data_IF_253782508857
#
_entry.id   IF_253782508857
#
_cell.length_a   1.000
_cell.length_b   1.000
_cell.length_c   1.000
_cell.angle_alpha   90.00
_cell.angle_beta   90.00
_cell.angle_gamma   90.00
#
_symmetry.space_group_name_H-M   'P 1'
#
loop_
_entity.id
_entity.type
_entity.pdbx_description
1 polymer ?
#
# COMPACT_ATOMS: atom_id res chain seq x y z
N UNK A 1 -11.06 8.04 -18.54
CA UNK A 1 -9.56 7.91 -17.98
C UNK A 1 -9.06 6.15 -17.86
N UNK A 2 -8.78 5.90 -18.62
CA UNK A 2 -7.84 4.28 -18.49
C UNK A 2 -6.93 3.84 -17.88
N UNK A 3 -6.62 2.81 -17.15
CA UNK A 3 -5.53 2.93 -16.50
C UNK A 3 -4.72 1.89 -17.43
N UNK A 4 -3.45 2.57 -18.27
CA UNK A 4 -2.54 2.47 -19.09
C UNK A 4 -1.40 1.27 -18.40
N UNK A 5 -0.80 1.63 -16.89
CA UNK A 5 0.03 1.25 -16.20
C UNK A 5 -0.23 0.97 -14.86
N UNK A 6 0.14 -0.05 -14.21
CA UNK A 6 0.46 0.63 -12.76
C UNK A 6 2.29 -0.62 -12.36
N UNK A 7 3.08 0.71 -11.52
CA UNK A 7 4.39 0.39 -11.44
C UNK A 7 4.24 0.27 -9.92
N UNK A 8 5.61 -0.45 -9.31
CA UNK A 8 6.08 -0.48 -7.91
C UNK A 8 7.08 -0.07 -8.01
N UNK A 9 7.50 0.44 -6.84
CA UNK A 9 8.76 1.39 -5.97
C UNK A 9 9.18 1.13 -5.15
N UNK A 10 10.24 -0.02 -5.00
CA UNK A 10 11.12 -0.19 -3.78
C UNK A 10 12.04 0.66 -3.44
N UNK A 11 12.87 1.22 -2.42
CA UNK A 11 14.20 1.57 -1.82
C UNK A 11 14.79 1.12 -0.87
N UNK A 12 15.95 0.43 -1.17
CA UNK A 12 16.71 -0.38 -0.61
C UNK A 12 16.85 0.70 1.11
N UNK A 13 16.86 1.85 0.86
CA UNK A 13 16.98 2.47 1.73
C UNK A 13 15.74 3.04 2.79
N UNK A 14 14.30 2.43 1.92
CA UNK A 14 13.38 2.29 2.75
C UNK A 14 12.72 1.13 3.10
N UNK A 15 13.02 0.08 2.89
CA UNK A 15 13.34 -1.62 2.94
C UNK A 15 11.61 -1.87 3.12
N UNK A 16 11.15 -1.01 4.03
CA UNK A 16 9.53 -1.51 4.96
C UNK A 16 8.06 -0.50 3.83
N UNK A 17 8.80 -0.06 3.15
CA UNK A 17 8.02 1.11 2.21
C UNK A 17 7.68 0.33 0.79
N UNK A 18 6.89 0.21 0.21
CA UNK A 18 6.37 0.16 -1.40
C UNK A 18 5.40 1.55 -2.04
N UNK A 19 6.16 2.23 -2.90
CA UNK A 19 4.61 3.35 -3.26
C UNK A 19 4.04 2.67 -4.90
N UNK A 20 3.15 3.17 -5.19
CA UNK A 20 2.27 2.36 -6.11
C UNK A 20 2.22 3.58 -7.10
N UNK A 21 2.24 3.12 -8.42
CA UNK A 21 1.89 4.14 -8.98
C UNK A 21 1.29 3.84 -10.20
N UNK A 22 -0.25 4.82 -10.31
CA UNK A 22 -0.96 4.40 -11.33
C UNK A 22 -1.44 5.23 -12.17
N UNK A 23 -0.84 4.49 -13.68
CA UNK A 23 -0.74 5.76 -14.59
C UNK A 23 -2.24 5.59 -16.06
N UNK A 24 -2.78 6.46 -16.30
CA UNK A 24 -3.57 6.80 -16.96
C UNK A 24 -2.81 7.56 -18.55
N UNK A 25 -4.56 7.29 -19.42
CA UNK A 25 -4.32 7.20 -20.80
C UNK A 25 -4.35 8.81 -20.65
N UNK A 26 -4.72 10.09 -20.26
CA UNK A 26 -5.07 11.26 -19.99
C UNK A 26 -3.59 11.87 -19.73
N UNK A 27 -2.65 11.04 -19.10
CA UNK A 27 -1.44 11.37 -18.57
C UNK A 27 -1.64 11.57 -16.93
N UNK A 28 -2.35 11.25 -16.15
CA UNK A 28 -2.59 11.46 -14.98
C UNK A 28 -1.96 10.06 -14.02
N UNK A 29 -1.47 10.59 -13.55
CA UNK A 29 -0.64 9.38 -12.34
C UNK A 29 -1.19 9.50 -10.64
N UNK A 30 -1.78 8.92 -10.50
CA UNK A 30 -2.17 8.13 -8.96
C UNK A 30 -0.98 7.29 -8.15
N UNK A 31 -0.45 8.14 -6.66
CA UNK A 31 0.16 7.83 -6.23
C UNK A 31 -0.20 7.22 -4.78
N UNK A 32 0.02 6.05 -4.57
CA UNK A 32 -0.35 4.89 -3.13
C UNK A 32 0.75 5.03 -2.70
N UNK A 33 0.50 4.11 -1.54
CA UNK A 33 1.85 3.95 -0.70
C UNK A 33 0.90 2.36 -0.15
N UNK A 34 1.92 1.70 0.46
CA UNK A 34 2.05 0.33 1.60
C UNK A 34 3.25 0.30 2.59
N UNK A 35 3.09 -0.51 3.26
CA UNK A 35 4.52 -0.56 4.52
C UNK A 35 3.86 -1.73 4.87
N UNK A 36 5.56 -2.83 5.38
CA UNK A 36 5.83 -4.17 5.62
C UNK A 36 5.18 -5.25 4.74
N UNK A 37 6.24 -6.39 4.31
CA UNK A 37 5.71 -7.12 3.71
C UNK A 37 5.47 -7.05 2.25
N UNK A 38 6.59 -5.64 1.49
CA UNK A 38 6.69 -4.89 0.43
C UNK A 38 6.71 -6.18 -0.90
N UNK A 39 7.69 -7.41 -0.48
CA UNK A 39 7.63 -8.44 -1.87
C UNK A 39 6.37 -8.62 -2.01
N UNK A 40 5.23 -9.65 -0.81
CA UNK A 40 4.04 -10.37 -0.91
C UNK A 40 3.14 -9.16 -1.89
N UNK A 41 3.46 -7.87 -1.04
CA UNK A 41 2.38 -6.76 -1.68
C UNK A 41 2.71 -6.40 -3.32
N UNK A 42 3.57 -6.33 -3.68
CA UNK A 42 4.50 -6.10 -4.81
C UNK A 42 3.84 -7.82 -6.05
N UNK A 43 3.56 -8.54 -5.49
CA UNK A 43 3.47 -10.01 -5.64
C UNK A 43 2.10 -9.64 -6.57
N UNK A 44 1.50 -9.56 -5.03
CA UNK A 44 -0.23 -9.75 -5.26
C UNK A 44 -0.81 -8.22 -6.48
N UNK A 45 -0.22 -7.23 -6.51
CA UNK A 45 -0.20 -6.23 -6.93
C UNK A 45 -0.25 -6.68 -8.40
N UNK A 46 1.13 -7.30 -8.79
CA UNK A 46 1.38 -7.45 -10.87
C UNK A 46 0.67 -9.01 -10.77
N UNK A 47 0.30 -9.70 -10.01
CA UNK A 47 -0.10 -11.04 -10.43
C UNK A 47 -2.01 -10.99 -10.25
N UNK A 48 -2.23 -10.75 -9.77
CA UNK A 48 -3.83 -10.17 -9.18
C UNK A 48 -4.19 -9.10 -9.63
N UNK A 49 -3.99 -7.78 -9.17
CA UNK A 49 -4.36 -6.62 -8.94
C UNK A 49 -4.49 -5.60 -10.84
N UNK A 50 -3.47 -5.86 -10.86
CA UNK A 50 -2.53 -5.20 -12.36
C UNK A 50 -3.57 -5.58 -13.92
N UNK A 51 -3.71 -7.01 -13.41
CA UNK A 51 -4.52 -7.56 -14.95
C UNK A 51 -5.77 -7.28 -14.62
N UNK A 52 -6.38 -7.05 -13.49
CA UNK A 52 -8.03 -6.79 -13.54
C UNK A 52 -7.86 -5.66 -13.66
N UNK A 53 -7.11 -4.63 -13.86
CA UNK A 53 -7.59 -3.00 -13.58
C UNK A 53 -6.84 -2.48 -15.07
N UNK A 54 -5.93 -3.03 -15.59
CA UNK A 54 -5.25 -2.52 -16.61
C UNK A 54 -6.40 -2.48 -17.86
N UNK A 55 -6.96 -0.68 -18.69
CA UNK A 55 -7.74 -0.83 -19.53
C UNK A 55 -9.39 -0.41 -18.84
N UNK A 56 -9.04 -0.60 -17.81
CA UNK A 56 -10.19 -0.22 -16.75
C UNK A 56 -10.23 1.26 -16.80
N UNK A 57 -11.54 2.09 -16.28
CA UNK A 57 -11.80 3.40 -16.02
C UNK A 57 -11.76 3.64 -14.91
N UNK A 58 -10.13 4.77 -14.42
CA UNK A 58 -10.17 5.06 -12.88
C UNK A 58 -10.82 5.69 -12.39
N UNK A 59 -12.20 6.39 -13.23
CA UNK A 59 -13.01 6.95 -12.61
C UNK A 59 -13.88 6.25 -11.69
N UNK A 60 -14.30 4.86 -11.85
CA UNK A 60 -14.96 3.91 -11.37
C UNK A 60 -14.16 3.24 -9.78
N UNK A 61 -14.25 4.28 -9.29
CA UNK A 61 -13.19 3.72 -7.68
C UNK A 61 -13.61 2.69 -7.12
N UNK A 62 -15.04 3.38 -6.98
CA UNK A 62 -16.04 1.37 -6.12
C UNK A 62 -16.28 0.29 -6.77
N UNK A 63 -16.30 0.75 -8.12
CA UNK A 63 -16.52 -0.51 -8.83
C UNK A 63 -15.48 -1.49 -9.12
N UNK A 64 -14.09 -0.43 -8.54
CA UNK A 64 -12.53 -1.12 -9.40
C UNK A 64 -12.23 -1.89 -7.78
N UNK A 65 -12.37 -0.91 -6.52
CA UNK A 65 -12.00 -1.80 -5.58
C UNK A 65 -13.18 -3.01 -5.02
N UNK A 66 -14.69 -3.26 -6.13
CA UNK A 66 -15.21 -4.43 -5.52
C UNK A 66 -14.50 -5.59 -6.32
N UNK A 67 -13.77 -5.51 -7.28
CA UNK A 67 -13.21 -5.92 -8.03
C UNK A 67 -11.99 -6.34 -7.55
N UNK A 68 -11.15 -5.61 -7.21
CA UNK A 68 -10.09 -6.06 -6.46
C UNK A 68 -9.97 -6.61 -5.42
N UNK A 69 -11.51 -6.71 -4.48
CA UNK A 69 -11.83 -7.54 -3.46
C UNK A 69 -11.39 -9.32 -3.66
N UNK A 70 -10.86 -10.36 -3.31
CA UNK A 70 -10.51 -11.63 -3.10
C UNK A 70 -12.38 -12.04 -2.72
N UNK A 71 -12.38 -13.09 -4.23
CA UNK A 71 -13.57 -13.43 -3.29
C UNK A 71 -13.70 -14.77 -2.50
N UNK A 72 -12.50 -15.34 -1.59
CA UNK A 72 -12.41 -16.41 -0.76
C UNK A 72 -11.99 -15.32 0.36
N UNK A 73 -12.90 -15.57 1.39
CA UNK A 73 -12.23 -14.79 2.98
C UNK A 73 -11.56 -15.03 3.47
N UNK A 74 -10.52 -16.18 3.16
CA UNK A 74 -9.03 -16.14 4.09
C UNK A 74 -7.97 -15.70 3.09
N UNK A 75 -8.45 -15.03 1.75
CA UNK A 75 -7.41 -14.24 1.57
C UNK A 75 -7.58 -12.77 1.46
N UNK A 76 -8.45 -12.13 2.12
CA UNK A 76 -9.00 -10.49 2.22
C UNK A 76 -8.52 -10.19 3.73
N UNK A 77 -6.88 -10.62 3.67
CA UNK A 77 -6.24 -10.31 4.45
C UNK A 77 -5.08 -10.14 4.35
N UNK A 78 -4.31 -9.05 5.36
CA UNK A 78 -2.49 -8.60 5.23
C UNK A 78 -2.04 -8.24 3.50
N UNK A 79 -1.87 -8.69 2.95
CA UNK A 79 -0.69 -8.32 1.62
C UNK A 79 -1.87 -7.94 0.73
N UNK A 80 -2.70 -8.39 0.45
CA UNK A 80 -3.51 -8.38 -0.34
C UNK A 80 -4.68 -7.18 -0.22
N UNK A 81 -4.55 -7.21 1.18
CA UNK A 81 -5.57 -5.83 1.61
C UNK A 81 -4.94 -4.58 1.27
N UNK A 82 -3.92 -4.81 1.65
CA UNK A 82 -2.55 -3.78 1.87
C UNK A 82 -2.35 -3.30 0.25
N UNK A 83 -2.38 -4.30 -0.68
CA UNK A 83 -1.97 -4.31 -2.46
C UNK A 83 -3.34 -3.52 -2.55
N UNK A 84 -4.69 -4.14 -2.01
CA UNK A 84 -6.10 -3.43 -2.64
C UNK A 84 -5.63 -1.69 -2.33
N UNK A 85 -5.85 -1.74 -0.75
CA UNK A 85 -5.47 -0.16 -0.14
C UNK A 85 -4.96 0.87 -0.81
N UNK A 86 -3.58 0.06 -0.97
CA UNK A 86 -2.60 1.50 -1.83
C UNK A 86 -3.22 1.98 -3.10
N UNK A 87 -3.95 0.54 -3.73
CA UNK A 87 -4.00 1.08 -5.27
C UNK A 87 -5.27 1.80 -5.08
N UNK A 88 -6.09 1.70 -4.26
CA UNK A 88 -7.53 2.61 -4.00
C UNK A 88 -6.92 4.21 -3.59
N UNK A 89 -6.09 4.22 -3.08
CA UNK A 89 -5.39 5.52 -2.57
C UNK A 89 -4.87 6.37 -3.75
N UNK A 90 -4.32 5.28 -4.62
CA UNK A 90 -3.67 6.03 -5.90
C UNK A 90 -4.60 6.53 -6.85
N UNK A 91 -6.21 5.27 -6.85
CA UNK A 91 -7.02 6.02 -7.65
C UNK A 91 -7.90 7.15 -7.65
N UNK A 92 -7.93 7.17 -5.90
CA UNK A 92 -8.42 8.67 -5.59
C UNK A 92 -7.35 9.67 -5.29
N UNK A 93 -6.47 9.60 -5.52
CA UNK A 93 -5.46 10.63 -6.24
C UNK A 93 -5.42 11.25 -7.46
N UNK A 94 -5.41 10.32 -8.19
CA UNK A 94 -5.76 10.54 -9.74
C UNK A 94 -7.28 11.54 -9.71
N UNK A 95 -8.83 10.91 -9.01
CA UNK A 95 -9.60 11.60 -9.25
C UNK A 95 -9.67 12.96 -8.50
N UNK A 96 -8.46 13.25 -7.49
CA UNK A 96 -8.07 14.39 -7.33
C UNK A 96 -7.86 15.25 -8.00
N UNK A 97 -6.61 15.13 -8.74
CA UNK A 97 -6.15 15.56 -9.88
C UNK A 97 -6.82 15.54 -11.12
N UNK A 98 -7.36 15.15 -11.24
CA UNK A 98 -8.86 15.25 -12.60
C UNK A 98 -9.72 16.26 -12.53
N UNK A 99 -10.33 16.44 -11.30
CA UNK A 99 -10.83 17.48 -10.58
C UNK A 99 -10.52 18.67 -9.97
N UNK A 100 -9.31 18.64 -9.76
CA UNK A 100 -8.43 19.84 -9.39
C UNK A 100 -9.39 19.80 -7.60
N UNK A 101 -9.74 18.99 -7.31
CA UNK A 101 -10.33 19.19 -5.87
C UNK A 101 -9.33 18.13 -4.77
N UNK A 102 -8.82 18.72 -3.70
CA UNK A 102 -8.19 17.65 -2.58
C UNK A 102 -9.43 16.95 -2.04
N UNK A 103 -8.62 15.44 -1.30
CA UNK A 103 -9.36 14.69 -0.97
C UNK A 103 -10.22 14.73 0.12
N UNK A 104 -10.62 15.69 0.61
CA UNK A 104 -11.36 15.82 1.93
C UNK A 104 -12.55 16.54 0.91
N UNK A 105 -12.39 16.99 0.09
CA UNK A 105 -13.78 18.55 -0.52
C UNK A 105 -14.62 16.71 -1.21
N UNK A 106 -13.67 16.31 -1.52
CA UNK A 106 -14.22 14.62 -2.28
C UNK A 106 -14.97 14.01 -1.17
N UNK A 107 -14.64 14.04 -0.37
CA UNK A 107 -15.21 13.09 1.15
C UNK A 107 -16.43 13.72 2.08
N UNK A 108 -16.53 14.57 1.31
CA UNK A 108 -17.68 15.98 2.15
C UNK A 108 -17.17 16.78 3.28
N UNK A 109 -16.32 17.34 2.71
CA UNK A 109 -15.27 18.35 3.43
C UNK A 109 -14.88 18.26 4.84
N UNK A 110 -14.18 19.48 5.26
CA UNK A 110 -13.47 19.94 6.09
C UNK A 110 -13.98 19.37 7.43
N UNK A 111 -14.08 18.48 8.53
CA UNK A 111 -14.78 18.21 9.71
C UNK A 111 -13.75 19.06 11.00
N UNK A 112 -13.19 19.49 10.34
CA UNK A 112 -11.87 20.10 11.59
C UNK A 112 -10.29 20.73 10.70
N UNK A 113 -10.23 22.13 11.65
CA UNK A 113 -9.19 22.31 11.15
C UNK A 113 -7.59 21.72 11.38
N UNK A 114 -7.70 20.83 12.76
CA UNK A 114 -6.47 20.36 13.16
C UNK A 114 -7.03 18.92 13.82
N UNK A 115 -6.01 18.34 13.44
CA UNK A 115 -5.39 16.86 13.63
C UNK A 115 -4.50 16.79 15.08
N UNK A 116 -5.16 15.97 16.17
CA UNK A 116 -4.00 15.82 17.24
C UNK A 116 -3.49 14.32 16.62
N UNK A 117 -2.03 14.56 16.85
CA UNK A 117 -0.91 13.83 16.90
C UNK A 117 -0.25 13.46 17.85
N UNK A 118 -0.26 11.79 17.97
CA UNK A 118 1.16 11.29 18.78
C UNK A 118 1.90 11.06 18.18
N UNK A 119 3.07 10.52 18.72
CA UNK A 119 4.47 9.81 18.62
C UNK A 119 4.33 8.80 18.87
N UNK A 120 4.52 7.54 18.30
CA UNK A 120 4.92 6.03 19.16
C UNK A 120 5.98 5.82 19.26
N UNK A 121 6.70 6.52 19.48
CA UNK A 121 7.90 6.36 19.91
C UNK A 121 8.65 5.15 18.86
N UNK A 122 8.46 4.62 17.91
CA UNK A 122 9.14 4.17 17.23
C UNK A 122 10.77 4.63 17.39
N UNK A 123 11.76 4.00 16.69
CA UNK A 123 13.06 4.93 16.80
C UNK A 123 12.84 5.31 15.47
N UNK A 124 14.35 6.24 15.01
CA UNK A 124 14.67 6.80 13.81
C UNK A 124 14.48 5.69 12.44
N UNK A 125 15.48 4.75 12.91
CA UNK A 125 15.12 3.25 11.97
C UNK A 125 14.41 2.57 11.65
N UNK A 126 13.07 2.83 12.26
CA UNK A 126 11.83 1.89 12.21
C UNK A 126 11.53 1.74 10.70
N UNK A 127 11.50 3.00 9.71
CA UNK A 127 11.50 2.75 8.26
C UNK A 127 12.43 2.82 7.47
N UNK A 128 13.67 2.77 8.37
CA UNK A 128 14.96 2.85 7.07
C UNK A 128 15.39 1.26 7.34
N UNK A 129 15.91 0.22 8.29
CA UNK A 129 16.05 -1.17 8.31
C UNK A 129 15.39 -1.75 7.29
N UNK A 130 15.98 -3.01 7.20
CA UNK A 130 15.54 -4.17 6.83
C UNK A 130 13.99 -4.77 6.86
N UNK A 131 13.37 -5.39 6.02
CA UNK A 131 11.69 -5.94 6.05
C UNK A 131 12.11 -6.94 6.81
N UNK A 132 12.75 -7.05 7.95
CA UNK A 132 12.70 -7.94 9.24
C UNK A 132 11.76 -7.55 10.21
N UNK A 133 11.05 -8.24 10.57
CA UNK A 133 9.86 -7.85 11.61
C UNK A 133 11.26 -7.66 12.48
N UNK A 134 11.64 -6.62 13.44
CA UNK A 134 12.31 -6.61 14.20
C UNK A 134 11.88 -6.74 16.33
N UNK A 135 12.53 -7.96 17.02
CA UNK A 135 11.67 -7.89 17.55
C UNK A 135 11.68 -6.71 18.84
N UNK A 136 13.00 -5.79 19.09
CA UNK A 136 13.58 -4.56 19.66
C UNK A 136 12.17 -3.60 19.02
N UNK A 137 11.63 -3.85 17.95
CA UNK A 137 10.31 -2.58 18.08
C UNK A 137 8.97 -3.04 18.38
N UNK A 138 8.97 -4.21 19.05
CA UNK A 138 7.37 -4.79 19.94
C UNK A 138 7.88 -4.58 20.94
N UNK A 139 9.40 -4.47 21.68
CA UNK A 139 9.63 -5.30 23.22
C UNK A 139 10.41 -6.51 23.17
N UNK A 140 10.23 -7.05 21.82
CA UNK A 140 11.08 -8.63 21.65
C UNK A 140 12.14 -8.54 21.53
N UNK A 141 13.20 -9.53 22.54
CA UNK A 141 14.55 -9.10 22.37
C UNK A 141 14.91 -10.20 21.59
N UNK A 142 15.85 -9.84 20.70
CA UNK A 142 16.14 -10.72 19.00
C UNK A 142 17.04 -12.61 19.77
N UNK A 143 17.39 -12.50 20.95
CA UNK A 143 18.36 -13.70 21.44
C UNK A 143 16.90 -14.55 22.29
N UNK A 144 15.79 -13.92 22.65
CA UNK A 144 14.42 -14.67 22.85
C UNK A 144 14.05 -15.08 22.28
N UNK A 145 14.31 -14.71 20.73
CA UNK A 145 13.26 -15.17 19.86
C UNK A 145 13.68 -16.13 18.98
N UNK A 146 13.41 -17.71 19.36
CA UNK A 146 14.17 -18.29 18.37
C UNK A 146 13.72 -18.95 16.95
N UNK A 147 12.40 -18.05 17.13
CA UNK A 147 12.12 -17.69 15.39
C UNK A 147 13.13 -17.29 14.20
N UNK A 148 14.22 -16.93 14.28
CA UNK A 148 15.24 -16.64 13.16
C UNK A 148 16.11 -18.36 13.35
N UNK A 149 16.13 -19.45 14.24
CA UNK A 149 16.98 -20.08 14.04
C UNK A 149 15.87 -21.02 13.08
N UNK A 150 15.08 -21.18 13.11
CA UNK A 150 14.06 -22.60 12.84
C UNK A 150 13.76 -22.11 11.73
N UNK A 151 13.61 -20.53 10.87
CA UNK A 151 13.81 -20.74 9.33
C UNK A 151 15.15 -20.76 8.80
N UNK A 152 16.40 -20.44 9.45
CA UNK A 152 17.89 -20.98 8.66
C UNK A 152 18.41 -22.15 9.03
N UNK A 153 17.42 -22.69 9.94
CA UNK A 153 17.91 -24.45 10.28
C UNK A 153 17.31 -25.58 8.94
N UNK A 154 16.29 -24.44 8.28
CA UNK A 154 15.33 -25.20 6.81
C UNK A 154 16.09 -24.56 5.54
N UNK A 155 17.27 -24.51 5.35
CA UNK A 155 17.86 -23.85 3.96
C UNK A 155 19.11 -24.66 4.23
#
# INVERSE_FOLDING_TARGET
MKITKIETIRLQSRATLIWIRVHTDEGLVGLGESWFGCAAIEADIHDRVAPALLGQDSSRIEALNRQMRPYVGFTGTSAEMRANSAVDVALWDIQGKATGQPLYAMLGGATRDRIRVYNTCAGPDYVSKSSDVRPGNFGLDRETTQRGKVFDDLR
#
